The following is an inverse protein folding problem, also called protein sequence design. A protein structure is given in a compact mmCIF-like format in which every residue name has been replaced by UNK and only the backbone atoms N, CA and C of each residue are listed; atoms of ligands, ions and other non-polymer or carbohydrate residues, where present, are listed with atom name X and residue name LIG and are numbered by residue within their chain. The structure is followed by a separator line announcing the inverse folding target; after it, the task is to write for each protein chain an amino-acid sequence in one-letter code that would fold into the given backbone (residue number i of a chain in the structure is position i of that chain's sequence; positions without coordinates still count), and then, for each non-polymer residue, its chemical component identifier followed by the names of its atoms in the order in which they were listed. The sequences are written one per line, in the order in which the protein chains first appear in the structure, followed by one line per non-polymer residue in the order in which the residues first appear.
data_IF_619409823555
#
_entry.id   IF_619409823555
#
_cell.length_a   1.000
_cell.length_b   1.000
_cell.length_c   1.000
_cell.angle_alpha   90.00
_cell.angle_beta   90.00
_cell.angle_gamma   90.00
#
_symmetry.space_group_name_H-M   'P 1'
#
loop_
_entity.id
_entity.type
_entity.pdbx_description
1 polymer ?
#
# COMPACT_ATOMS: atom_id res chain seq x y z
N UNK A 1 -10.32 19.55 -23.80
CA UNK A 1 -10.01 18.44 -21.97
C UNK A 1 -10.69 19.05 -21.14
N UNK A 2 -11.61 18.22 -20.11
CA UNK A 2 -12.03 18.85 -19.08
C UNK A 2 -10.84 18.32 -17.70
N UNK A 3 -10.37 17.52 -17.97
CA UNK A 3 -9.27 16.85 -17.24
C UNK A 3 -8.11 16.15 -17.42
N UNK A 4 -6.90 16.00 -16.63
CA UNK A 4 -5.61 15.33 -17.19
C UNK A 4 -5.60 14.48 -16.01
N UNK A 5 -5.22 13.16 -16.21
CA UNK A 5 -4.72 12.13 -15.51
C UNK A 5 -2.89 11.75 -15.40
N UNK A 6 -2.12 11.93 -14.69
CA UNK A 6 -0.55 11.69 -14.63
C UNK A 6 -0.61 10.48 -14.52
N UNK A 7 0.23 9.67 -15.07
CA UNK A 7 0.92 8.22 -14.80
C UNK A 7 2.08 8.06 -14.89
N UNK A 8 3.18 8.49 -14.03
CA UNK A 8 4.46 8.22 -14.50
C UNK A 8 5.47 8.38 -13.09
N UNK A 9 6.72 8.65 -12.94
CA UNK A 9 7.70 9.15 -12.17
C UNK A 9 7.66 10.50 -11.85
N UNK A 10 7.94 10.77 -10.36
CA UNK A 10 7.98 11.93 -10.04
C UNK A 10 6.90 12.70 -9.54
N UNK A 11 6.72 12.89 -8.40
CA UNK A 11 5.54 13.70 -7.78
C UNK A 11 5.67 14.71 -8.15
N UNK A 12 7.11 15.56 -8.26
CA UNK A 12 7.16 16.95 -8.39
C UNK A 12 6.70 17.23 -9.96
N UNK A 13 6.06 16.26 -10.59
CA UNK A 13 5.61 16.37 -12.66
C UNK A 13 4.36 16.79 -12.43
N UNK A 14 3.20 15.94 -11.17
CA UNK A 14 2.19 15.94 -11.07
C UNK A 14 1.44 17.11 -10.63
N UNK A 15 2.58 18.13 -9.80
CA UNK A 15 2.50 18.91 -8.73
C UNK A 15 2.61 20.21 -9.48
N UNK A 16 4.01 19.93 -10.67
CA UNK A 16 3.82 21.13 -11.82
C UNK A 16 2.81 21.48 -12.35
N UNK A 17 2.20 20.10 -13.17
CA UNK A 17 0.98 19.97 -13.66
C UNK A 17 -0.40 20.40 -13.52
N UNK A 18 -0.44 20.29 -11.99
CA UNK A 18 -1.64 20.92 -11.61
C UNK A 18 -1.72 22.55 -11.45
N UNK A 19 -0.40 23.03 -10.91
CA UNK A 19 0.18 24.00 -10.66
C UNK A 19 -0.39 25.27 -12.17
N UNK A 20 -0.37 24.59 -13.17
CA UNK A 20 -0.01 25.16 -14.78
C UNK A 20 -1.11 24.61 -15.60
N UNK A 21 -2.38 24.07 -15.13
CA UNK A 21 -3.32 23.38 -15.55
C UNK A 21 -4.53 24.26 -15.52
N UNK A 22 -5.34 24.68 -16.83
CA UNK A 22 -6.31 25.15 -16.51
C UNK A 22 -7.46 24.40 -16.19
N UNK A 23 -7.14 23.23 -16.06
CA UNK A 23 -7.81 21.77 -15.70
C UNK A 23 -7.82 21.00 -14.50
N UNK A 24 -8.43 20.35 -13.55
CA UNK A 24 -8.41 19.28 -12.40
C UNK A 24 -7.18 18.09 -13.09
N UNK A 25 -6.07 18.38 -12.29
CA UNK A 25 -5.02 17.18 -12.61
C UNK A 25 -5.44 15.85 -11.43
N UNK A 26 -5.29 14.79 -12.06
CA UNK A 26 -5.29 13.51 -10.91
C UNK A 26 -3.91 13.04 -10.83
N UNK A 27 -3.76 12.66 -10.08
CA UNK A 27 -2.20 11.67 -9.54
C UNK A 27 -3.15 10.31 -9.85
N UNK A 28 -2.67 9.83 -10.89
CA UNK A 28 -2.94 8.21 -11.43
C UNK A 28 -1.88 7.38 -10.89
N UNK A 29 -0.80 7.93 -11.21
CA UNK A 29 0.14 7.30 -10.09
C UNK A 29 1.81 7.84 -9.96
N UNK A 30 2.43 8.06 -9.47
CA UNK A 30 3.89 8.58 -9.22
C UNK A 30 4.70 7.25 -8.08
N UNK A 31 5.99 6.84 -8.40
CA UNK A 31 7.01 6.68 -7.42
C UNK A 31 6.31 6.97 -6.17
N UNK A 32 6.10 8.17 -5.67
CA UNK A 32 5.52 8.23 -3.88
C UNK A 32 4.34 8.29 -3.52
N UNK A 33 3.34 7.92 -4.44
CA UNK A 33 1.80 8.04 -4.19
C UNK A 33 1.16 7.58 -5.19
N UNK A 34 -0.55 6.75 -5.12
CA UNK A 34 -1.07 6.19 -6.06
C UNK A 34 -2.50 6.49 -5.56
N UNK A 35 -3.05 7.74 -5.27
CA UNK A 35 -3.73 8.14 -4.72
C UNK A 35 -5.37 7.37 -5.43
N UNK A 36 -5.69 7.25 -6.91
CA UNK A 36 -6.60 6.60 -7.80
C UNK A 36 -6.87 5.39 -6.92
N UNK A 37 -5.73 4.57 -6.94
CA UNK A 37 -5.32 2.69 -6.50
C UNK A 37 -6.25 3.09 -5.07
N UNK A 38 -5.92 4.04 -4.27
CA UNK A 38 -6.74 3.81 -2.91
C UNK A 38 -8.30 3.97 -2.98
N UNK A 39 -8.72 4.78 -3.85
CA UNK A 39 -10.49 5.19 -3.65
C UNK A 39 -10.75 4.06 -4.71
N UNK A 40 -10.19 2.78 -5.51
CA UNK A 40 -10.88 1.50 -6.08
C UNK A 40 -10.84 0.76 -4.63
N UNK A 41 -9.60 0.64 -3.84
CA UNK A 41 -9.46 0.03 -2.81
C UNK A 41 -10.81 0.19 -2.09
N UNK A 42 -10.81 1.49 -1.41
CA UNK A 42 -11.68 1.97 -0.56
C UNK A 42 -13.19 1.23 -1.12
N UNK A 43 -13.73 1.28 -2.54
CA UNK A 43 -14.63 1.03 -2.91
C UNK A 43 -14.91 -0.51 -2.65
N UNK A 44 -13.77 -1.11 -3.07
CA UNK A 44 -13.70 -2.77 -2.65
C UNK A 44 -14.32 -2.81 -1.40
N UNK A 45 -13.65 -2.40 -0.41
CA UNK A 45 -13.46 -2.81 0.81
C UNK A 45 -15.11 -2.81 1.57
N UNK A 46 -15.54 -1.08 0.95
CA UNK A 46 -17.06 -0.86 1.12
C UNK A 46 -18.05 -1.78 0.84
N UNK A 47 -17.96 -2.57 -0.48
CA UNK A 47 -18.49 -3.76 -1.18
C UNK A 47 -18.60 -4.77 -0.66
N UNK A 48 -17.26 -5.24 0.50
CA UNK A 48 -17.05 -6.26 1.00
C UNK A 48 -16.97 -6.68 2.55
N UNK A 49 -17.03 -5.54 3.25
CA UNK A 49 -16.86 -5.01 4.46
C UNK A 49 -18.30 -4.64 4.82
N UNK A 50 -19.39 -4.60 5.62
CA UNK A 50 -20.32 -3.79 6.23
C UNK A 50 -20.26 -3.01 7.24
N UNK A 51 -18.65 -3.14 7.79
CA UNK A 51 -18.23 -2.02 8.59
C UNK A 51 -17.67 -0.73 8.19
N UNK A 52 -18.22 0.62 8.74
CA UNK A 52 -18.16 1.55 8.23
C UNK A 52 -16.47 1.93 8.24
N UNK A 53 -15.96 2.71 7.45
CA UNK A 53 -14.49 2.65 6.84
C UNK A 53 -13.55 2.31 7.87
N UNK A 54 -13.98 3.88 9.16
CA UNK A 54 -12.96 3.54 10.39
C UNK A 54 -12.95 3.32 11.12
N UNK A 55 -14.00 1.79 11.23
CA UNK A 55 -13.44 0.31 12.02
C UNK A 55 -13.07 -0.87 11.22
N UNK A 56 -12.51 -0.60 9.88
CA UNK A 56 -12.14 -1.38 9.28
C UNK A 56 -10.43 -1.37 9.35
N UNK A 57 -10.03 -2.82 10.08
CA UNK A 57 -8.14 -2.73 10.51
C UNK A 57 -7.77 -3.79 9.01
N UNK A 58 -6.68 -3.09 8.31
CA UNK A 58 -5.89 -3.62 7.31
C UNK A 58 -4.75 -3.42 7.51
N UNK A 59 -3.96 -4.83 6.77
CA UNK A 59 -2.50 -4.68 6.92
C UNK A 59 -1.73 -4.58 5.87
N UNK A 60 -0.93 -4.15 5.53
CA UNK A 60 -0.13 -3.93 4.28
C UNK A 60 1.24 -4.83 4.36
N UNK A 61 1.77 -5.80 3.80
CA UNK A 61 2.94 -6.75 4.03
C UNK A 61 3.73 -6.64 2.62
N UNK A 62 5.01 -5.88 3.06
CA UNK A 62 5.84 -5.95 1.88
C UNK A 62 6.89 -4.49 2.19
N UNK A 63 6.98 -3.88 0.82
CA UNK A 63 8.01 -3.14 0.73
C UNK A 63 7.05 -1.58 0.71
N UNK A 64 6.98 -0.98 2.02
CA UNK A 64 6.20 -0.10 2.61
C UNK A 64 6.88 1.61 1.86
N UNK A 65 8.20 1.55 1.42
CA UNK A 65 9.23 2.87 1.02
C UNK A 65 8.45 3.37 0.43
N UNK A 66 6.99 3.22 -0.33
CA UNK A 66 7.07 3.74 -1.72
C UNK A 66 5.50 4.16 -2.18
N UNK A 67 5.05 4.10 -3.37
CA UNK A 67 3.34 4.66 -3.39
C UNK A 67 2.87 3.71 -2.62
N UNK A 68 2.56 2.47 -2.85
CA UNK A 68 1.22 2.33 -2.07
C UNK A 68 1.58 2.05 -0.83
N UNK A 69 2.58 1.51 -0.15
CA UNK A 69 2.88 2.10 1.23
C UNK A 69 2.20 3.50 2.15
N UNK A 70 2.90 4.28 1.47
CA UNK A 70 2.91 5.76 1.55
C UNK A 70 1.07 6.23 1.36
N UNK A 71 0.62 5.60 0.46
CA UNK A 71 -1.42 5.94 0.02
C UNK A 71 -1.74 5.43 0.60
N UNK A 72 -1.22 4.26 0.99
CA UNK A 72 -2.14 3.27 2.09
C UNK A 72 -2.11 3.80 3.80
N UNK A 73 -1.35 4.75 4.03
CA UNK A 73 -0.78 5.06 5.25
C UNK A 73 -1.46 5.90 5.50
N UNK A 74 -1.92 6.91 4.67
CA UNK A 74 -2.98 8.19 4.73
C UNK A 74 -4.18 8.04 4.37
N UNK A 75 -4.82 6.83 4.69
CA UNK A 75 -6.02 6.35 4.16
C UNK A 75 -6.46 6.77 5.57
N UNK A 76 -6.22 6.51 6.56
CA UNK A 76 -6.40 7.26 8.15
C UNK A 76 -7.49 6.35 8.37
N UNK A 77 -7.40 5.03 8.42
CA UNK A 77 -8.07 3.82 8.94
C UNK A 77 -7.15 3.39 9.89
N UNK A 78 -7.54 2.04 10.52
CA UNK A 78 -6.97 1.35 11.11
C UNK A 78 -5.36 0.50 10.16
N UNK A 79 -4.49 0.92 10.16
CA UNK A 79 -3.45 0.68 9.29
C UNK A 79 -2.27 -0.28 9.80
N UNK A 80 -1.53 -1.21 9.27
CA UNK A 80 -0.73 -1.80 10.24
C UNK A 80 0.55 -1.85 8.47
N UNK A 81 1.79 -1.43 8.65
CA UNK A 81 2.37 -1.55 7.94
C UNK A 81 3.30 -2.15 8.06
N UNK A 82 3.86 -3.80 7.67
CA UNK A 82 4.35 -4.87 8.50
C UNK A 82 5.46 -5.38 7.48
N UNK A 83 6.51 -4.73 7.92
CA UNK A 83 7.69 -4.75 6.98
C UNK A 83 8.92 -4.84 7.66
N UNK A 84 10.00 -5.67 7.07
CA UNK A 84 11.35 -5.17 7.84
C UNK A 84 11.43 -3.86 7.87
N UNK A 85 12.46 -3.76 8.77
CA UNK A 85 12.89 -2.09 9.63
C UNK A 85 13.28 -1.32 8.34
N UNK A 86 13.99 -1.21 7.27
CA UNK A 86 14.83 -0.76 5.91
C UNK A 86 13.89 -0.93 4.97
N UNK A 87 12.46 -1.07 4.87
CA UNK A 87 11.65 -1.77 4.16
C UNK A 87 10.24 -0.27 4.82
N UNK A 88 10.31 -0.07 5.65
CA UNK A 88 9.02 0.96 6.29
C UNK A 88 8.92 2.25 5.71
N UNK A 89 7.99 2.85 5.32
CA UNK A 89 7.75 3.83 5.23
C UNK A 89 8.50 4.58 6.11
N UNK A 90 9.27 6.05 5.78
CA UNK A 90 9.79 6.93 5.88
C UNK A 90 9.44 7.46 7.56
N UNK A 91 10.28 8.00 8.07
CA UNK A 91 9.80 8.77 9.32
C UNK A 91 9.42 9.50 9.19
N UNK A 92 9.50 11.05 8.72
CA UNK A 92 9.26 12.04 7.99
C UNK A 92 7.55 11.63 7.68
N UNK A 93 7.29 10.63 6.96
CA UNK A 93 5.94 10.44 5.85
C UNK A 93 4.99 9.44 7.56
N UNK A 94 5.40 8.46 8.00
CA UNK A 94 5.36 8.47 9.55
C UNK A 94 4.20 8.96 10.18
N UNK A 95 5.21 10.03 10.95
CA UNK A 95 4.78 11.19 11.66
C UNK A 95 4.24 12.19 11.42
N UNK A 96 3.47 12.18 10.08
CA UNK A 96 2.45 13.32 9.52
C UNK A 96 1.75 12.82 9.22
N UNK A 97 1.98 11.64 9.33
CA UNK A 97 0.87 10.35 9.16
C UNK A 97 -0.02 9.80 11.03
N UNK A 98 0.72 10.02 11.58
CA UNK A 98 0.17 9.82 12.88
C UNK A 98 -0.56 11.34 13.37
N UNK A 99 0.31 12.61 13.24
CA UNK A 99 -0.38 13.95 13.86
C UNK A 99 -1.85 13.94 12.92
N UNK A 100 -2.23 13.46 11.98
CA UNK A 100 -3.22 13.17 11.43
C UNK A 100 -4.22 12.13 11.85
N UNK A 101 -3.54 11.31 12.40
CA UNK A 101 -4.43 10.04 12.90
C UNK A 101 -5.27 10.69 14.33
N UNK A 102 -4.12 11.40 14.86
CA UNK A 102 -4.63 11.64 16.08
C UNK A 102 -5.88 12.64 16.10
N UNK A 103 -6.52 13.51 14.93
CA UNK A 103 -6.99 14.63 14.73
C UNK A 103 -8.51 13.80 14.22
N UNK A 104 -8.25 12.39 13.41
CA UNK A 104 -9.14 11.47 12.48
C UNK A 104 -9.85 10.50 13.82
N UNK A 105 -9.04 10.12 14.58
CA UNK A 105 -8.93 8.94 15.78
C UNK A 105 -8.69 7.50 14.90
N UNK A 106 -8.00 8.04 14.16
CA UNK A 106 -7.18 6.51 13.01
C UNK A 106 -6.05 5.77 14.05
N UNK A 107 -5.78 4.71 13.46
CA UNK A 107 -4.77 4.21 14.01
C UNK A 107 -3.87 3.39 13.07
N UNK A 108 -2.57 4.11 13.58
CA UNK A 108 -1.23 3.96 12.13
C UNK A 108 -0.15 3.13 13.48
N UNK A 109 0.11 1.90 12.58
CA UNK A 109 1.51 0.91 13.45
C UNK A 109 2.03 0.66 12.28
N UNK A 110 3.44 0.63 12.81
CA UNK A 110 4.49 -0.14 11.59
C UNK A 110 5.21 -1.18 12.91
N UNK A 111 5.40 -2.37 12.29
CA UNK A 111 5.66 -3.56 12.87
C UNK A 111 6.38 -4.61 11.82
N UNK A 112 7.60 -5.25 12.71
CA UNK A 112 7.64 -6.40 11.53
C UNK A 112 7.28 -7.92 11.98
N UNK A 113 6.55 -8.03 12.93
CA UNK A 113 6.13 -9.11 13.14
C UNK A 113 4.97 -9.23 12.45
N UNK A 114 4.32 -10.03 11.60
CA UNK A 114 3.73 -10.85 10.56
C UNK A 114 2.50 -11.15 11.59
N UNK A 115 2.71 -11.87 12.52
CA UNK A 115 1.48 -12.01 13.13
C UNK A 115 0.53 -11.13 14.04
N UNK A 116 1.14 -10.54 14.52
CA UNK A 116 1.02 -9.43 15.12
C UNK A 116 0.05 -8.07 14.63
N UNK A 117 0.78 -8.09 13.31
CA UNK A 117 0.39 -7.25 11.91
C UNK A 117 -1.03 -7.42 11.27
N UNK A 118 -0.97 -8.82 10.87
CA UNK A 118 -2.26 -8.84 10.14
C UNK A 118 -3.53 -9.47 11.14
N UNK A 119 -3.03 -9.89 12.61
CA UNK A 119 -4.11 -10.04 13.73
C UNK A 119 -5.11 -9.51 13.97
N UNK A 120 -6.37 -9.65 14.06
CA UNK A 120 -7.99 -8.65 14.10
C UNK A 120 -7.99 -8.09 12.18
N UNK A 121 -6.84 -8.39 11.44
CA UNK A 121 -7.30 -7.50 10.47
C UNK A 121 -8.53 -8.10 9.63
N UNK A 122 -9.37 -6.99 8.71
CA UNK A 122 -10.59 -7.45 7.77
C UNK A 122 -10.11 -7.49 6.52
N UNK A 123 -8.61 -7.03 6.03
CA UNK A 123 -8.06 -6.80 4.89
C UNK A 123 -6.38 -7.37 5.01
N UNK A 124 -5.82 -8.07 4.15
CA UNK A 124 -4.62 -7.72 4.51
C UNK A 124 -4.07 -7.60 2.71
N UNK A 125 -3.36 -7.19 2.61
CA UNK A 125 -3.00 -6.16 1.95
C UNK A 125 -1.27 -6.51 1.42
N UNK A 126 -0.85 -6.43 -0.07
CA UNK A 126 0.23 -7.13 -0.47
C UNK A 126 0.70 -6.12 -2.13
N UNK A 127 1.88 -5.80 -2.13
CA UNK A 127 2.00 -5.59 -3.91
C UNK A 127 3.60 -5.96 -4.24
N UNK A 128 4.30 -5.75 -5.11
CA UNK A 128 4.98 -6.36 -5.84
C UNK A 128 6.26 -6.18 -4.84
N UNK A 129 7.06 -6.77 -4.67
CA UNK A 129 8.62 -6.78 -3.95
C UNK A 129 9.61 -5.37 -4.63
N UNK A 130 9.75 -5.69 -6.25
CA UNK A 130 10.37 -4.47 -6.64
C UNK A 130 9.28 -3.44 -7.54
N UNK A 131 9.89 -2.08 -6.78
CA UNK A 131 9.22 -1.37 -7.19
C UNK A 131 9.44 -0.61 -8.56
N UNK A 132 8.34 -0.03 -9.41
CA UNK A 132 9.17 0.58 -10.75
C UNK A 132 10.11 1.18 -10.27
N UNK A 133 11.26 1.44 -11.39
CA UNK A 133 12.26 2.30 -11.22
C UNK A 133 13.55 1.57 -10.60
N UNK A 134 13.67 0.41 -9.70
CA UNK A 134 14.46 -0.33 -9.33
C UNK A 134 14.93 -0.84 -10.39
N UNK A 135 16.58 -1.23 -10.38
CA UNK A 135 17.13 -2.15 -10.66
C UNK A 135 16.96 -3.64 -10.39
N UNK A 136 17.29 -4.16 -11.72
CA UNK A 136 16.91 -5.84 -11.45
C UNK A 136 17.65 -6.18 -10.48
N UNK A 137 19.42 -6.12 -10.46
CA UNK A 137 20.04 -6.52 -9.93
C UNK A 137 19.73 -6.78 -7.60
N UNK A 138 18.40 -5.52 -7.57
CA UNK A 138 17.99 -5.59 -6.29
C UNK A 138 17.17 -7.04 -5.69
N UNK A 139 16.61 -7.93 -6.70
CA UNK A 139 15.74 -8.84 -6.73
C UNK A 139 15.78 -10.12 -5.35
N UNK A 140 17.28 -10.47 -5.81
CA UNK A 140 17.78 -11.38 -4.60
C UNK A 140 17.61 -10.77 -3.75
N UNK A 141 18.22 -9.88 -3.38
CA UNK A 141 18.20 -9.15 -1.98
C UNK A 141 16.95 -8.89 -1.26
N UNK A 142 15.59 -8.37 -2.10
CA UNK A 142 14.32 -7.77 -1.86
C UNK A 142 13.40 -9.41 -1.24
N UNK A 143 14.04 -10.51 -2.29
CA UNK A 143 12.99 -11.54 -2.42
C UNK A 143 13.60 -12.25 -0.75
N UNK A 144 15.14 -12.24 -0.39
CA UNK A 144 15.56 -12.72 0.75
C UNK A 144 14.77 -12.15 1.92
N UNK A 145 15.03 -10.73 1.95
CA UNK A 145 14.28 -9.60 3.31
C UNK A 145 12.69 -10.26 3.46
N UNK A 146 12.06 -10.05 1.77
CA UNK A 146 10.66 -10.30 2.31
C UNK A 146 9.83 -11.85 2.00
N UNK A 147 10.52 -12.78 1.46
CA UNK A 147 9.88 -14.15 1.77
C UNK A 147 8.96 -14.34 3.27
N UNK A 148 9.26 -13.64 4.41
CA UNK A 148 9.01 -13.93 5.47
C UNK A 148 7.83 -12.70 5.92
N UNK A 149 7.73 -12.44 4.97
CA UNK A 149 6.53 -11.15 4.88
C UNK A 149 5.31 -11.65 3.60
N UNK A 150 5.42 -12.92 2.79
CA UNK A 150 4.75 -13.36 1.85
C UNK A 150 3.78 -13.40 2.12
N UNK A 151 2.24 -12.76 1.65
CA UNK A 151 1.17 -13.51 2.00
C UNK A 151 0.54 -15.00 1.40
N UNK A 152 0.72 -15.86 2.56
CA UNK A 152 0.35 -17.31 2.31
C UNK A 152 -1.41 -17.04 3.28
N UNK A 153 -1.20 -18.53 3.17
CA UNK A 153 -3.16 -19.44 3.64
C UNK A 153 -2.74 -19.21 5.20
N UNK A 154 -1.50 -19.65 5.86
CA UNK A 154 -1.35 -19.02 7.03
C UNK A 154 -1.65 -17.93 7.59
N UNK A 155 -0.85 -17.00 6.89
CA UNK A 155 -0.91 -15.60 7.38
C UNK A 155 -2.28 -15.14 7.13
N UNK A 156 -3.21 -15.36 6.26
CA UNK A 156 -4.57 -15.17 5.98
C UNK A 156 -4.94 -15.86 7.23
N UNK A 157 -4.91 -17.18 7.41
CA UNK A 157 -5.65 -17.83 8.74
C UNK A 157 -5.34 -16.92 9.91
N UNK A 158 -4.08 -15.88 10.58
CA UNK A 158 -4.19 -15.07 11.94
C UNK A 158 -4.97 -13.92 11.46
N UNK A 159 -5.03 -13.47 10.42
CA UNK A 159 -6.53 -12.39 9.86
C UNK A 159 -7.82 -13.00 10.71
N UNK A 160 -8.81 -11.94 10.67
CA UNK A 160 -10.02 -12.29 10.99
C UNK A 160 -10.66 -13.15 10.19
N UNK A 161 -11.60 -13.94 10.68
CA UNK A 161 -12.17 -14.83 10.39
C UNK A 161 -13.14 -14.50 8.71
N UNK A 162 -12.88 -14.39 7.77
CA UNK A 162 -13.45 -14.23 6.37
C UNK A 162 -12.47 -12.57 6.13
N UNK A 163 -11.39 -12.31 6.42
CA UNK A 163 -10.30 -11.17 5.97
C UNK A 163 -10.24 -11.86 4.31
N UNK A 164 -9.58 -10.62 3.73
CA UNK A 164 -10.18 -10.52 2.62
C UNK A 164 -8.34 -10.18 2.15
N UNK A 165 -7.93 -10.82 1.09
CA UNK A 165 -6.31 -10.49 0.41
C UNK A 165 -7.24 -9.38 -0.96
N UNK A 166 -6.19 -8.48 -0.69
CA UNK A 166 -6.13 -7.16 -1.79
C UNK A 166 -4.53 -7.04 -2.43
N UNK A 167 -4.48 -6.72 -3.76
CA UNK A 167 -3.22 -6.97 -4.31
C UNK A 167 -3.64 -5.57 -5.68
N UNK A 168 -2.71 -4.35 -5.62
CA UNK A 168 -2.79 -3.62 -6.92
C UNK A 168 -2.72 -4.18 -8.00
N UNK A 169 -2.85 -4.44 -9.42
CA UNK A 169 -2.48 -5.02 -10.80
C UNK A 169 -1.18 -4.13 -11.26
N UNK A 170 -0.36 -4.71 -11.79
CA UNK A 170 0.04 -6.13 -12.09
C UNK A 170 0.54 -6.99 -10.65
N UNK A 171 -0.39 -8.14 -10.71
CA UNK A 171 0.67 -9.01 -9.92
C UNK A 171 0.85 -10.68 -10.37
N UNK A 172 2.07 -11.23 -10.25
CA UNK A 172 2.45 -12.02 -11.34
C UNK A 172 2.50 -13.50 -10.16
N UNK A 173 1.74 -14.17 -10.60
CA UNK A 173 1.47 -15.47 -9.73
C UNK A 173 1.09 -17.21 -10.59
N UNK A 174 1.93 -16.54 -11.78
CA UNK A 174 2.07 -17.79 -13.03
C UNK A 174 3.57 -18.22 -12.87
N UNK A 175 3.24 -19.29 -13.72
CA UNK A 175 4.92 -19.74 -14.22
C UNK A 175 5.00 -19.12 -15.72
N UNK A 176 4.73 -18.20 -15.75
CA UNK A 176 5.31 -17.82 -17.88
C UNK A 176 5.68 -16.61 -17.81
N UNK A 177 6.45 -16.41 -16.58
CA UNK A 177 6.98 -14.97 -15.61
C UNK A 177 8.33 -15.51 -14.85
N UNK A 178 9.66 -14.95 -15.47
CA UNK A 178 10.32 -15.44 -14.75
C UNK A 178 10.35 -15.20 -13.46
N UNK A 179 10.08 -14.16 -12.23
CA UNK A 179 9.81 -14.17 -10.90
C UNK A 179 8.72 -15.30 -10.94
N UNK A 180 7.74 -15.70 -11.44
CA UNK A 180 6.03 -16.91 -11.16
C UNK A 180 6.84 -18.29 -11.34
N UNK A 181 8.34 -18.53 -11.94
CA UNK A 181 8.52 -19.49 -11.97
C UNK A 181 9.41 -20.34 -10.87
#
# INVERSE_FOLDING_TARGET
YDGIEYRGYGQDIVEKLAEFSPVPVWNGLTNEAHPTQILADFLTMTEHCSKPLHEITFAYLGDARYNMGNSLMKMGMKFRSVAPAALQTSDEIYQMCLAEAEKSGAEIVRTDNVAEGVKGCDFVYTDVWVSMGEPDEVWAERIAQLTPYRVTSEVMAMANPGAIFLHCLPSFHDTNTTIGA
#
